data_IF_684075716583
#
_entry.id   IF_684075716583
#
_cell.length_a   1.000
_cell.length_b   1.000
_cell.length_c   1.000
_cell.angle_alpha   90.00
_cell.angle_beta   90.00
_cell.angle_gamma   90.00
#
_symmetry.space_group_name_H-M   'P 1'
#
loop_
_entity.id
_entity.type
_entity.pdbx_description
1 polymer ?
#
# COMPACT_ATOMS: atom_id res chain seq x y z
N UNK A 1 -10.91 -26.85 -21.73
CA UNK A 1 -11.34 -25.97 -21.06
C UNK A 1 -10.48 -25.02 -20.65
N UNK A 2 -9.97 -24.13 -21.06
CA UNK A 2 -8.70 -22.96 -20.81
C UNK A 2 -9.60 -22.23 -19.59
N UNK A 3 -9.34 -22.27 -18.89
CA UNK A 3 -9.35 -20.97 -17.84
C UNK A 3 -9.60 -19.40 -17.93
N UNK A 4 -10.32 -18.66 -17.62
CA UNK A 4 -10.18 -17.12 -18.04
C UNK A 4 -8.95 -16.69 -17.38
N UNK A 5 -8.07 -16.17 -18.10
CA UNK A 5 -6.85 -15.90 -17.49
C UNK A 5 -7.25 -14.41 -16.88
N UNK A 6 -6.59 -14.33 -16.04
CA UNK A 6 -6.75 -12.65 -15.22
C UNK A 6 -5.61 -11.74 -15.27
N UNK A 7 -6.12 -10.64 -16.02
CA UNK A 7 -5.20 -9.97 -16.29
C UNK A 7 -5.08 -9.11 -15.49
N UNK A 8 -4.01 -9.20 -14.52
CA UNK A 8 -3.15 -7.98 -13.31
C UNK A 8 -2.58 -6.93 -13.80
N UNK A 9 -2.73 -5.59 -13.81
CA UNK A 9 -2.07 -5.13 -13.72
C UNK A 9 -1.37 -4.03 -12.50
N UNK A 10 0.40 -4.25 -13.18
CA UNK A 10 1.40 -4.07 -11.66
C UNK A 10 1.55 -3.01 -12.24
N UNK A 11 1.87 -1.22 -11.32
CA UNK A 11 2.31 -0.32 -11.82
C UNK A 11 3.53 0.13 -10.78
N UNK A 12 4.48 0.38 -11.35
CA UNK A 12 5.66 0.69 -10.10
C UNK A 12 5.78 2.13 -10.27
N UNK A 13 6.30 2.81 -9.30
CA UNK A 13 6.20 4.47 -8.99
C UNK A 13 7.13 5.02 -10.12
N UNK A 14 7.96 3.95 -11.04
CA UNK A 14 8.89 4.82 -11.68
C UNK A 14 9.05 3.70 -12.98
N UNK A 15 8.39 2.86 -13.15
CA UNK A 15 8.03 1.62 -14.56
C UNK A 15 6.44 1.39 -14.56
N UNK A 16 6.06 2.39 -15.52
CA UNK A 16 5.09 1.58 -15.90
C UNK A 16 5.03 -0.03 -16.73
N UNK A 17 5.09 -0.76 -16.15
CA UNK A 17 4.93 -2.53 -16.71
C UNK A 17 3.32 -2.42 -16.99
N UNK A 18 2.66 -2.66 -18.24
CA UNK A 18 1.89 -2.71 -19.06
C UNK A 18 2.05 -4.09 -19.32
N UNK A 19 2.00 -5.34 -18.44
CA UNK A 19 1.67 -7.06 -19.10
C UNK A 19 0.47 -7.33 -19.56
N UNK A 20 0.28 -7.01 -21.05
CA UNK A 20 -0.62 -6.93 -21.96
C UNK A 20 -0.57 -8.67 -22.22
N UNK A 21 -1.18 -9.26 -21.20
CA UNK A 21 -1.27 -11.15 -21.84
C UNK A 21 -2.51 -10.32 -23.35
N UNK A 22 -1.85 -10.99 -24.11
CA UNK A 22 -2.96 -11.17 -25.02
C UNK A 22 -3.89 -12.40 -25.30
N UNK A 23 -4.78 -12.22 -24.80
CA UNK A 23 -6.63 -12.83 -24.76
C UNK A 23 -6.84 -13.31 -26.45
N UNK A 24 -6.55 -13.78 -26.84
CA UNK A 24 -7.57 -14.06 -28.28
C UNK A 24 -9.52 -13.96 -27.79
N UNK A 25 -10.22 -12.60 -28.61
CA UNK A 25 -11.24 -12.20 -28.55
C UNK A 25 -12.57 -13.54 -28.52
N UNK A 26 -12.79 -13.63 -27.41
CA UNK A 26 -14.03 -15.09 -27.43
C UNK A 26 -15.46 -14.51 -27.22
N UNK A 27 -16.12 -14.60 -28.04
CA UNK A 27 -17.69 -13.64 -28.13
C UNK A 27 -18.15 -13.86 -26.19
N UNK A 28 -18.67 -12.03 -26.08
CA UNK A 28 -19.65 -11.66 -24.95
C UNK A 28 -20.86 -12.80 -24.58
N UNK A 29 -20.99 -14.01 -23.92
CA UNK A 29 -21.76 -14.88 -23.40
C UNK A 29 -21.44 -15.51 -22.52
N UNK A 30 -21.26 -14.93 -21.51
CA UNK A 30 -21.32 -15.68 -20.01
C UNK A 30 -21.05 -15.21 -19.34
N UNK A 31 -21.69 -14.37 -18.16
CA UNK A 31 -21.37 -13.71 -17.29
C UNK A 31 -20.73 -14.73 -16.25
N UNK A 32 -19.31 -14.54 -16.38
CA UNK A 32 -18.83 -15.13 -15.78
C UNK A 32 -18.44 -14.88 -14.25
N UNK A 33 -17.96 -15.75 -13.34
CA UNK A 33 -17.99 -15.16 -11.96
C UNK A 33 -16.69 -14.57 -11.61
N UNK A 34 -16.05 -14.05 -12.85
CA UNK A 34 -14.74 -13.06 -12.63
C UNK A 34 -15.00 -11.89 -11.51
N UNK A 35 -14.33 -11.57 -10.76
CA UNK A 35 -13.01 -12.25 -10.47
C UNK A 35 -12.68 -13.62 -9.46
N UNK A 36 -14.07 -13.83 -8.98
CA UNK A 36 -13.75 -14.71 -7.76
C UNK A 36 -13.77 -15.99 -8.13
N UNK A 37 -13.60 -16.53 -9.28
CA UNK A 37 -13.45 -18.08 -9.95
C UNK A 37 -12.04 -17.90 -11.05
N UNK A 38 -11.60 -16.36 -10.86
CA UNK A 38 -10.14 -16.59 -11.53
C UNK A 38 -9.12 -17.10 -10.68
N UNK A 39 -8.33 -17.09 -11.36
CA UNK A 39 -6.79 -17.14 -11.20
C UNK A 39 -5.83 -16.44 -10.99
N UNK A 40 -5.27 -15.32 -9.90
CA UNK A 40 -4.76 -14.47 -9.89
C UNK A 40 -3.31 -14.99 -10.16
N UNK A 41 -2.09 -14.40 -11.48
CA UNK A 41 -0.85 -15.02 -11.36
C UNK A 41 0.01 -14.42 -10.10
N UNK A 42 0.47 -15.54 -9.39
CA UNK A 42 1.43 -14.56 -8.06
C UNK A 42 2.34 -13.63 -8.72
N UNK A 43 3.20 -14.19 -9.22
CA UNK A 43 4.12 -12.83 -10.39
C UNK A 43 3.96 -11.12 -10.30
N UNK A 44 2.29 -11.22 -10.94
CA UNK A 44 1.90 -9.98 -10.27
C UNK A 44 2.11 -9.14 -9.19
N UNK A 45 1.47 -10.20 -8.23
CA UNK A 45 1.57 -10.14 -6.65
C UNK A 45 3.13 -9.65 -6.26
N UNK A 46 3.85 -10.49 -6.62
CA UNK A 46 5.20 -9.89 -6.58
C UNK A 46 6.00 -8.91 -6.65
N UNK A 47 5.71 -8.50 -7.98
CA UNK A 47 6.09 -7.60 -8.60
C UNK A 47 5.72 -6.38 -7.88
N UNK A 48 4.72 -6.16 -7.65
CA UNK A 48 3.73 -4.96 -7.16
C UNK A 48 4.12 -4.92 -5.91
N UNK A 49 4.52 -5.66 -5.24
CA UNK A 49 4.96 -5.29 -3.64
C UNK A 49 6.40 -5.40 -3.56
N UNK A 50 7.29 -6.68 -4.55
CA UNK A 50 8.53 -6.13 -4.54
C UNK A 50 9.00 -4.74 -4.84
N UNK A 51 8.11 -3.96 -5.76
CA UNK A 51 8.75 -2.32 -6.46
C UNK A 51 7.81 -1.71 -5.22
N UNK A 52 6.90 -1.69 -4.87
CA UNK A 52 6.32 -0.41 -4.16
C UNK A 52 5.02 -0.50 -4.99
N UNK A 53 4.89 -0.66 -6.35
CA UNK A 53 4.03 -0.82 -7.46
C UNK A 53 2.13 -0.82 -6.70
N UNK A 54 1.27 -0.60 -7.49
CA UNK A 54 -0.34 -1.20 -7.48
C UNK A 54 -0.24 -2.31 -7.89
N UNK A 55 -1.22 -3.20 -7.90
CA UNK A 55 -2.05 -4.31 -7.93
C UNK A 55 -3.46 -3.85 -8.04
N UNK A 56 -3.81 -3.76 -9.17
CA UNK A 56 -5.26 -3.55 -9.84
C UNK A 56 -5.85 -4.65 -10.34
N UNK A 57 -6.80 -5.35 -9.80
CA UNK A 57 -7.51 -6.24 -10.13
C UNK A 57 -8.79 -6.13 -11.06
N UNK A 58 -8.75 -5.91 -12.82
CA UNK A 58 -9.52 -5.33 -13.85
C UNK A 58 -10.18 -6.44 -14.66
N UNK A 59 -11.27 -6.76 -14.73
CA UNK A 59 -12.21 -7.39 -15.81
C UNK A 59 -11.65 -7.00 -16.94
N UNK A 60 -10.94 -7.60 -18.25
CA UNK A 60 -10.78 -7.54 -19.57
C UNK A 60 -11.37 -6.24 -20.09
N UNK A 61 -12.58 -5.91 -19.77
CA UNK A 61 -13.21 -4.85 -20.49
C UNK A 61 -13.18 -3.68 -19.09
N UNK A 62 -12.85 -3.68 -18.24
CA UNK A 62 -12.83 -2.69 -17.09
C UNK A 62 -10.99 -2.05 -17.74
N UNK A 63 -10.19 -3.10 -18.52
CA UNK A 63 -8.60 -2.45 -18.89
C UNK A 63 -8.73 -0.78 -19.67
N UNK A 64 -9.56 -0.78 -20.50
CA UNK A 64 -9.60 0.73 -20.95
C UNK A 64 -9.87 1.93 -20.05
N UNK A 65 -10.87 1.36 -19.02
CA UNK A 65 -10.88 2.50 -18.04
C UNK A 65 -9.79 2.69 -17.06
N UNK A 66 -8.43 1.86 -17.00
CA UNK A 66 -7.63 1.90 -16.06
C UNK A 66 -6.61 3.09 -16.33
N UNK A 67 -6.65 3.91 -17.36
CA UNK A 67 -5.76 5.31 -17.01
C UNK A 67 -6.05 6.18 -16.04
N UNK A 68 -7.00 6.69 -15.69
CA UNK A 68 -7.22 7.25 -14.36
C UNK A 68 -6.82 7.14 -13.15
N UNK A 69 -6.91 5.32 -13.08
CA UNK A 69 -6.00 5.05 -11.62
C UNK A 69 -4.56 5.16 -11.80
N UNK A 70 -3.48 4.78 -12.73
CA UNK A 70 -2.23 5.21 -12.69
C UNK A 70 -1.99 6.67 -12.37
N UNK A 71 -2.79 7.40 -13.39
CA UNK A 71 -2.79 9.30 -12.61
C UNK A 71 -2.84 9.48 -11.14
N UNK A 72 -3.84 8.74 -10.45
CA UNK A 72 -3.95 9.19 -8.89
C UNK A 72 -3.45 8.73 -8.67
N UNK A 73 -2.48 7.37 -8.79
CA UNK A 73 -1.51 7.27 -7.98
C UNK A 73 -0.26 7.73 -7.57
N UNK A 74 0.56 8.56 -9.41
CA UNK A 74 1.44 9.50 -9.58
C UNK A 74 0.99 10.51 -8.64
N UNK A 75 -0.17 10.95 -8.35
CA UNK A 75 -0.03 12.28 -7.79
C UNK A 75 0.07 12.23 -6.02
N UNK A 76 -0.32 11.25 -5.52
CA UNK A 76 0.16 10.41 -4.07
C UNK A 76 1.32 9.58 -3.91
N UNK A 77 2.50 10.48 -4.03
CA UNK A 77 3.59 9.51 -4.13
C UNK A 77 3.97 8.85 -2.19
N UNK A 78 3.14 9.47 -1.26
CA UNK A 78 3.52 8.46 -0.02
C UNK A 78 2.58 7.67 0.38
N UNK A 79 3.18 6.22 0.76
CA UNK A 79 2.09 5.96 1.58
C UNK A 79 1.80 5.88 2.70
N UNK A 80 0.50 5.74 3.54
CA UNK A 80 0.13 5.65 4.52
C UNK A 80 0.05 4.62 5.16
N UNK A 81 -0.73 3.33 4.42
CA UNK A 81 -0.94 2.00 4.90
C UNK A 81 -1.04 1.40 3.72
N UNK A 82 -0.52 0.01 4.22
CA UNK A 82 -0.12 -1.05 3.26
C UNK A 82 -0.46 -2.14 3.28
N UNK A 83 -1.20 -2.96 2.82
CA UNK A 83 -1.77 -4.53 3.22
C UNK A 83 -1.80 -5.46 1.92
N UNK A 84 -1.38 -5.92 1.66
CA UNK A 84 -1.27 -6.96 0.94
C UNK A 84 -1.50 -8.57 0.89
N UNK A 85 -2.06 -9.41 0.85
CA UNK A 85 -1.86 -10.82 1.24
C UNK A 85 -3.23 -11.31 0.35
N UNK A 86 -3.84 -12.68 1.22
CA UNK A 86 -5.65 -13.27 1.10
C UNK A 86 -6.04 -12.95 2.46
N UNK A 87 -7.28 -12.51 1.93
CA UNK A 87 -8.41 -12.55 3.16
C UNK A 87 -9.35 -13.77 3.12
N UNK A 88 -9.99 -14.13 3.85
CA UNK A 88 -10.89 -15.16 4.33
C UNK A 88 -12.57 -14.63 3.85
N UNK A 89 -13.39 -14.98 3.87
CA UNK A 89 -15.08 -14.08 3.21
C UNK A 89 -15.54 -13.94 4.67
N UNK A 90 -15.81 -12.57 4.51
CA UNK A 90 -15.89 -11.66 5.98
C UNK A 90 -16.03 -10.35 6.19
N UNK A 91 -15.71 -9.19 6.55
CA UNK A 91 -16.07 -8.41 6.61
C UNK A 91 -14.48 -7.82 7.54
N UNK A 92 -13.91 -7.10 6.87
CA UNK A 92 -12.29 -6.58 7.20
C UNK A 92 -12.69 -5.10 7.15
N UNK A 93 -11.79 -4.87 8.79
CA UNK A 93 -11.84 -3.33 8.80
C UNK A 93 -10.70 -3.03 9.50
N UNK A 94 -9.97 -1.80 8.88
CA UNK A 94 -8.43 -1.24 8.42
C UNK A 94 -8.57 0.26 9.05
N UNK A 95 -7.56 0.26 10.31
CA UNK A 95 -7.91 1.59 10.69
C UNK A 95 -6.64 2.51 10.36
N UNK A 96 -6.62 3.56 9.32
CA UNK A 96 -5.76 4.36 9.13
C UNK A 96 -5.54 6.11 10.04
N UNK A 97 -4.36 6.08 10.38
CA UNK A 97 -4.38 7.61 10.86
C UNK A 97 -4.02 8.64 10.01
N UNK A 98 -5.09 9.73 9.51
CA UNK A 98 -4.90 10.90 8.80
C UNK A 98 -4.36 12.04 9.46
N UNK A 99 -3.05 12.33 9.46
CA UNK A 99 -2.59 13.65 10.22
C UNK A 99 -3.04 15.16 9.72
N UNK A 100 -2.65 16.10 10.20
CA UNK A 100 -2.87 17.64 9.42
C UNK A 100 -1.56 17.85 8.40
N UNK A 101 -0.73 16.91 8.36
CA UNK A 101 -0.11 17.48 6.64
C UNK A 101 -0.74 17.04 5.49
N UNK A 102 -1.68 16.22 5.59
CA UNK A 102 -2.16 15.31 4.46
C UNK A 102 -3.21 16.16 3.41
N UNK A 103 -2.55 16.76 2.94
CA UNK A 103 -3.76 17.65 1.68
C UNK A 103 -4.44 16.75 0.65
N UNK A 104 -4.38 15.80 0.11
CA UNK A 104 -5.35 14.59 -0.32
C UNK A 104 -4.78 13.15 -0.08
N UNK A 105 -5.61 12.45 0.30
CA UNK A 105 -5.36 11.02 0.53
C UNK A 105 -6.72 10.46 -0.95
N UNK A 106 -5.33 9.56 -0.99
CA UNK A 106 -6.05 7.92 -2.37
C UNK A 106 -6.08 6.68 -1.38
N UNK A 107 -7.16 6.15 -1.36
CA UNK A 107 -7.93 5.22 -0.50
C UNK A 107 -7.78 4.40 -1.79
N UNK A 108 -7.29 3.44 -2.04
CA UNK A 108 -7.26 1.75 -3.10
C UNK A 108 -7.76 0.51 -2.15
N UNK A 109 -9.07 0.13 -2.69
CA UNK A 109 -9.47 -1.52 -2.00
C UNK A 109 -9.56 -2.44 -3.44
N UNK A 110 -8.45 -3.06 -3.56
CA UNK A 110 -9.17 -4.36 -4.41
C UNK A 110 -8.83 -5.74 -3.48
N UNK A 111 -9.85 -6.40 -3.84
CA UNK A 111 -10.71 -7.67 -3.25
C UNK A 111 -10.85 -8.26 -4.45
N UNK A 112 -10.21 -9.47 -4.31
CA UNK A 112 -10.38 -10.64 -5.42
C UNK A 112 -12.29 -10.77 -5.67
N UNK A 113 -13.09 -11.19 -4.37
CA UNK A 113 -14.03 -11.30 -4.56
C UNK A 113 -14.68 -9.96 -3.50
N UNK A 114 -14.88 -9.15 -4.43
CA UNK A 114 -15.21 -7.94 -3.48
C UNK A 114 -17.01 -7.85 -3.72
N UNK A 115 -17.29 -7.67 -2.29
CA UNK A 115 -18.45 -7.55 -2.03
C UNK A 115 -18.98 -6.18 -1.62
N UNK A 116 -18.42 -5.79 -0.73
CA UNK A 116 -18.86 -4.13 -0.52
C UNK A 116 -17.31 -3.81 -0.18
N UNK A 117 -17.36 -2.16 0.05
CA UNK A 117 -16.28 -1.37 0.14
C UNK A 117 -16.73 -0.07 0.49
N UNK A 118 -16.28 0.33 1.99
CA UNK A 118 -17.03 1.27 2.35
C UNK A 118 -15.84 2.09 3.12
N UNK A 119 -15.97 3.37 3.13
CA UNK A 119 -14.80 4.21 3.79
C UNK A 119 -15.56 4.77 4.77
N UNK A 120 -15.11 5.22 5.61
CA UNK A 120 -15.60 5.76 7.43
C UNK A 120 -14.84 7.36 7.71
N UNK A 121 -15.35 8.09 7.78
CA UNK A 121 -14.41 9.59 8.22
C UNK A 121 -14.19 8.69 9.70
N UNK A 122 -13.40 9.90 10.82
CA UNK A 122 -12.91 9.93 12.04
C UNK A 122 -14.67 10.12 12.96
N UNK A 123 -15.55 10.96 12.25
CA UNK A 123 -16.82 11.33 12.76
C UNK A 123 -17.75 10.48 12.81
N UNK A 124 -17.33 9.12 12.05
CA UNK A 124 -17.93 7.81 12.11
C UNK A 124 -19.18 7.77 10.60
N UNK A 125 -19.10 9.18 10.22
CA UNK A 125 -19.86 9.02 8.80
C UNK A 125 -19.75 8.71 7.66
N UNK A 126 -20.33 7.65 6.76
CA UNK A 126 -19.88 7.41 5.56
C UNK A 126 -19.22 7.92 4.60
N UNK A 127 -18.21 8.23 3.72
CA UNK A 127 -17.71 8.68 2.69
C UNK A 127 -19.16 8.57 1.63
N UNK A 128 -20.09 9.91 1.43
CA UNK A 128 -20.88 10.01 0.25
C UNK A 128 -20.98 11.27 0.04
N UNK A 129 -20.77 11.85 -1.37
CA UNK A 129 -21.24 13.23 -1.86
C UNK A 129 -20.24 13.88 -2.00
N UNK A 130 -20.01 15.12 -1.61
CA UNK A 130 -19.19 16.42 -1.68
C UNK A 130 -18.27 16.50 -1.00
N UNK A 131 -17.05 16.88 -2.10
CA UNK A 131 -15.63 16.82 -1.70
C UNK A 131 -14.75 15.31 -1.76
N UNK A 132 -15.03 14.12 -2.71
CA UNK A 132 -15.27 12.87 -2.30
C UNK A 132 -15.13 12.62 -4.06
N UNK A 133 -14.33 12.86 -4.80
CA UNK A 133 -14.36 11.76 -6.34
C UNK A 133 -14.19 10.10 -5.72
N UNK A 134 -15.53 9.46 -5.97
CA UNK A 134 -15.29 8.09 -6.27
C UNK A 134 -14.69 8.32 -7.82
N UNK A 135 -13.25 7.88 -7.88
CA UNK A 135 -12.75 7.85 -8.73
C UNK A 135 -12.46 6.88 -9.86
N UNK A 136 -12.96 6.30 -9.43
CA UNK A 136 -13.49 4.64 -10.14
C UNK A 136 -13.87 3.61 -9.24
N UNK A 137 -14.88 2.53 -9.87
CA UNK A 137 -15.77 1.46 -9.11
C UNK A 137 -15.44 0.52 -10.05
N UNK A 138 -14.96 -0.70 -10.03
CA UNK A 138 -14.82 -1.97 -10.65
C UNK A 138 -15.07 -2.85 -9.87
N UNK A 139 -15.40 -4.43 -10.65
CA UNK A 139 -15.95 -5.55 -9.83
C UNK A 139 -15.16 -5.85 -8.49
N UNK A 140 -13.86 -5.57 -8.58
CA UNK A 140 -12.89 -6.46 -7.58
C UNK A 140 -11.77 -4.90 -7.06
N UNK A 141 -12.32 -3.40 -7.26
CA UNK A 141 -11.26 -2.83 -7.00
C UNK A 141 -12.34 -1.17 -6.90
N UNK A 142 -12.31 -0.44 -5.12
CA UNK A 142 -12.70 0.74 -5.28
C UNK A 142 -11.24 1.65 -4.98
N UNK A 143 -11.73 2.85 -5.69
CA UNK A 143 -10.81 3.83 -5.79
C UNK A 143 -11.41 5.20 -5.73
N UNK A 144 -10.73 5.64 -4.24
CA UNK A 144 -11.74 6.86 -3.40
C UNK A 144 -10.85 8.06 -3.60
N UNK A 145 -10.64 9.15 -3.83
CA UNK A 145 -9.98 10.43 -3.33
C UNK A 145 -10.55 11.08 -2.48
N UNK A 146 -10.27 11.76 -1.82
CA UNK A 146 -10.61 12.38 -0.91
C UNK A 146 -9.44 13.64 -0.35
N UNK A 147 -9.97 14.70 -1.05
CA UNK A 147 -9.26 16.36 -0.92
C UNK A 147 -9.56 16.90 0.54
N UNK A 148 -7.94 17.39 1.32
CA UNK A 148 -8.08 18.09 2.56
C UNK A 148 -9.39 16.85 3.73
N UNK A 149 -8.77 15.84 3.71
CA UNK A 149 -9.48 14.82 4.59
C UNK A 149 -9.55 15.26 5.98
N UNK A 150 -10.81 15.51 6.52
CA UNK A 150 -10.82 15.30 7.96
C UNK A 150 -9.68 14.46 8.71
N UNK A 151 -8.70 15.03 9.80
CA UNK A 151 -7.69 14.53 10.66
C UNK A 151 -8.46 13.53 11.50
N UNK A 152 -7.49 12.12 11.82
CA UNK A 152 -8.22 11.39 12.84
C UNK A 152 -7.94 10.02 12.23
N UNK A 153 -8.47 9.08 12.88
CA UNK A 153 -8.63 7.85 12.38
C UNK A 153 -9.61 7.66 11.57
N UNK A 154 -9.00 6.97 10.28
CA UNK A 154 -10.39 6.52 9.43
C UNK A 154 -10.53 5.28 9.33
N UNK A 155 -11.75 4.63 8.70
CA UNK A 155 -11.60 2.99 8.58
C UNK A 155 -11.95 2.74 7.22
N UNK A 156 -11.12 1.67 6.75
CA UNK A 156 -11.66 1.19 5.40
C UNK A 156 -12.16 -0.13 5.89
N UNK A 157 -13.84 0.00 5.54
CA UNK A 157 -14.05 -2.01 5.28
C UNK A 157 -14.33 -2.33 4.23
N UNK A 158 -13.98 -3.73 4.20
CA UNK A 158 -14.01 -4.55 3.04
C UNK A 158 -14.45 -5.61 3.53
N UNK A 159 -15.66 -6.18 2.81
CA UNK A 159 -16.21 -7.44 2.51
C UNK A 159 -16.07 -8.42 1.00
N UNK A 160 -15.28 -9.54 1.29
CA UNK A 160 -15.11 -10.74 0.17
C UNK A 160 -14.10 -10.99 0.57
N UNK A 161 -13.50 -11.93 -0.23
CA UNK A 161 -12.20 -13.02 0.13
C UNK A 161 -10.99 -12.86 -0.93
N UNK A 162 -10.43 -14.09 -1.06
CA UNK A 162 -9.72 -14.01 -1.82
C UNK A 162 -8.16 -13.11 -1.78
N UNK A 163 -7.21 -12.62 -2.84
CA UNK A 163 -6.54 -11.75 -2.62
C UNK A 163 -7.22 -10.69 -2.59
N UNK A 164 -6.22 -9.43 -1.88
CA UNK A 164 -6.44 -8.35 -1.44
C UNK A 164 -5.65 -7.76 -1.20
N UNK A 165 -5.67 -6.38 -1.96
CA UNK A 165 -4.50 -5.08 -1.41
C UNK A 165 -5.74 -3.84 -0.90
N UNK A 166 -4.94 -3.35 0.32
CA UNK A 166 -5.77 -2.28 0.27
C UNK A 166 -4.71 -0.91 1.10
N UNK A 167 -4.65 0.04 -0.12
CA UNK A 167 -3.58 1.19 0.51
C UNK A 167 -4.30 2.53 0.48
N UNK A 168 -3.54 3.18 1.45
CA UNK A 168 -3.68 4.15 1.62
C UNK A 168 -1.87 4.99 1.27
N UNK A 169 -2.81 6.29 -0.14
CA UNK A 169 -1.43 7.12 -0.55
C UNK A 169 -1.59 8.77 -0.17
N UNK A 170 -0.95 8.95 0.10
CA UNK A 170 -1.37 10.60 0.25
C UNK A 170 -0.54 11.52 -0.32
N UNK A 171 -1.03 12.96 -0.93
CA UNK A 171 0.02 13.99 -1.10
C UNK A 171 0.29 14.63 0.57
N UNK A 172 1.46 15.00 0.86
CA UNK A 172 1.46 15.52 2.30
C UNK A 172 2.81 16.12 2.40
N UNK A 173 3.32 16.78 3.34
CA UNK A 173 4.69 17.68 3.53
C UNK A 173 5.10 16.33 4.56
N UNK A 174 4.63 15.46 5.34
CA UNK A 174 5.12 14.23 6.33
C UNK A 174 5.28 13.40 5.11
N UNK A 175 6.52 13.04 5.02
CA UNK A 175 7.00 11.71 4.07
C UNK A 175 8.48 10.87 4.68
N UNK A 176 8.49 9.99 4.28
CA UNK A 176 9.78 8.86 4.77
C UNK A 176 10.04 8.88 3.29
N UNK A 177 11.70 10.01 3.42
CA UNK A 177 12.10 9.98 2.13
C UNK A 177 13.51 8.79 1.85
N UNK A 178 14.07 8.71 3.05
CA UNK A 178 15.08 7.60 2.96
C UNK A 178 14.76 6.28 3.92
N UNK A 179 15.29 5.17 3.00
CA UNK A 179 15.57 3.81 3.95
C UNK A 179 16.30 2.90 3.06
N UNK A 180 17.43 2.94 3.81
CA UNK A 180 18.61 2.08 3.05
C UNK A 180 19.03 0.68 4.52
N UNK A 181 19.78 0.02 3.81
CA UNK A 181 19.64 -0.89 4.87
C UNK A 181 21.51 -1.58 4.52
N UNK A 182 22.26 -2.15 6.15
CA UNK A 182 23.63 -2.08 5.51
C UNK A 182 23.73 -3.37 6.46
N UNK A 183 24.47 -4.75 6.04
CA UNK A 183 24.89 -5.25 6.59
C UNK A 183 26.30 -4.87 8.14
N UNK A 184 26.32 -5.66 9.14
CA UNK A 184 27.32 -4.56 10.19
C UNK A 184 29.17 -5.42 9.86
N UNK A 185 30.24 -4.43 10.13
CA UNK A 185 30.31 -3.17 9.96
C UNK A 185 30.71 -2.74 8.95
N UNK A 186 30.83 -1.57 8.56
CA UNK A 186 31.93 -1.17 6.94
C UNK A 186 31.56 -1.83 5.82
N UNK A 187 30.19 -2.29 5.88
CA UNK A 187 29.50 -2.45 4.32
C UNK A 187 28.78 -1.29 4.05
N UNK A 188 28.74 -1.06 2.44
CA UNK A 188 28.09 0.48 1.99
C UNK A 188 26.36 0.06 2.07
N UNK A 189 25.62 0.83 2.67
CA UNK A 189 24.06 0.66 2.29
C UNK A 189 23.72 0.55 1.44
N UNK A 190 22.14 -0.60 1.12
CA UNK A 190 22.18 -1.02 0.32
C UNK A 190 20.45 -0.93 -0.02
N UNK A 191 19.81 -0.94 -0.70
CA UNK A 191 18.34 -1.28 -0.81
C UNK A 191 17.78 -2.61 -0.70
N UNK A 192 18.56 -4.04 -0.18
CA UNK A 192 18.37 -4.45 0.20
C UNK A 192 18.59 -5.57 1.24
N UNK A 193 17.86 -5.74 2.35
CA UNK A 193 18.31 -6.31 3.46
C UNK A 193 19.36 -8.09 3.35
N UNK A 194 19.82 -8.24 4.17
CA UNK A 194 20.68 -10.01 4.69
C UNK A 194 19.81 -10.64 5.49
N UNK A 195 19.59 -11.68 5.35
CA UNK A 195 18.21 -12.27 6.26
C UNK A 195 19.71 -12.97 7.33
N UNK A 196 18.96 -13.13 8.59
CA UNK A 196 19.60 -14.23 9.44
C UNK A 196 20.99 -13.42 10.24
N UNK A 197 20.78 -12.32 9.75
CA UNK A 197 22.05 -11.14 10.33
C UNK A 197 21.63 -10.08 10.94
N UNK A 198 22.78 -9.67 11.53
CA UNK A 198 22.52 -8.18 12.21
C UNK A 198 22.12 -7.39 10.59
N UNK A 199 21.57 -6.11 10.48
CA UNK A 199 21.58 -5.17 9.69
C UNK A 199 21.09 -3.72 10.43
N UNK A 200 22.11 -2.55 9.96
CA UNK A 200 21.71 -1.61 10.32
C UNK A 200 20.59 -0.93 9.36
N UNK A 201 19.44 -0.46 9.62
CA UNK A 201 18.44 0.06 8.77
C UNK A 201 18.71 1.80 9.10
N UNK A 202 18.52 2.20 7.96
CA UNK A 202 18.55 3.86 8.22
C UNK A 202 17.94 4.53 7.90
N UNK A 203 16.97 5.71 8.22
CA UNK A 203 15.61 5.80 8.03
C UNK A 203 15.53 7.51 8.03
N UNK A 204 15.08 8.16 7.19
CA UNK A 204 14.63 9.74 6.88
C UNK A 204 13.27 10.09 7.17
N UNK A 205 12.73 10.87 7.92
CA UNK A 205 11.75 11.60 7.59
C UNK A 205 11.60 12.92 7.25
N UNK A 206 10.89 13.47 6.27
CA UNK A 206 10.96 15.04 5.58
C UNK A 206 9.29 15.09 6.59
N UNK A 207 9.53 16.85 7.14
CA UNK A 207 8.75 17.03 7.73
C UNK A 207 9.01 17.74 9.05
N UNK A 208 8.10 18.70 9.97
CA UNK A 208 8.26 18.50 11.46
C UNK A 208 7.63 17.58 12.00
N UNK A 209 8.56 16.87 12.36
CA UNK A 209 7.75 15.64 13.56
C UNK A 209 8.50 15.63 14.87
N UNK A 210 7.61 15.11 15.36
CA UNK A 210 8.17 14.39 17.13
C UNK A 210 7.86 13.21 17.45
N UNK A 211 8.50 12.67 18.29
CA UNK A 211 7.64 11.42 18.85
C UNK A 211 8.31 10.15 17.55
N UNK A 212 9.44 10.33 17.28
CA UNK A 212 9.34 9.20 15.69
C UNK A 212 9.77 7.39 16.57
N UNK A 213 8.88 6.99 16.24
CA UNK A 213 8.76 5.33 16.16
C UNK A 213 8.78 4.86 15.13
N UNK A 214 9.52 3.61 15.11
CA UNK A 214 9.58 3.07 13.93
C UNK A 214 9.51 1.25 14.16
N UNK A 215 8.62 0.70 13.08
CA UNK A 215 8.23 -0.90 13.66
C UNK A 215 8.65 -1.90 12.00
N UNK A 216 8.93 -2.95 12.08
CA UNK A 216 8.74 -4.07 11.26
C UNK A 216 7.75 -4.47 10.98
N UNK A 217 6.86 -4.24 10.47
CA UNK A 217 5.60 -5.00 9.76
C UNK A 217 5.62 -5.95 8.40
N UNK A 218 5.20 -7.04 8.56
CA UNK A 218 4.55 -8.01 7.62
C UNK A 218 3.46 -7.12 6.30
N UNK A 219 3.37 -8.28 5.12
CA UNK A 219 2.78 -7.71 4.16
C UNK A 219 1.14 -7.64 4.70
N UNK A 220 1.06 -8.62 5.60
CA UNK A 220 -0.85 -7.85 6.44
C UNK A 220 -0.43 -6.71 7.39
N UNK A 221 0.42 -6.46 7.58
CA UNK A 221 0.93 -5.00 8.66
C UNK A 221 0.50 -5.72 9.86
N UNK A 222 1.00 -6.68 10.04
CA UNK A 222 1.16 -7.07 11.24
C UNK A 222 2.44 -6.81 11.92
N UNK A 223 2.73 -5.75 12.65
CA UNK A 223 3.82 -6.09 13.59
C UNK A 223 5.57 -7.08 14.02
N UNK A 224 5.76 -6.88 13.20
CA UNK A 224 7.11 -8.31 13.57
C UNK A 224 7.60 -7.71 13.99
N UNK A 225 8.55 -6.60 14.84
CA UNK A 225 8.99 -6.17 15.70
C UNK A 225 9.43 -4.78 15.53
N UNK A 226 9.28 -3.99 16.75
CA UNK A 226 10.07 -2.53 17.48
C UNK A 226 11.22 -2.24 16.99
N UNK A 227 11.77 -0.83 16.17
CA UNK A 227 12.97 -0.30 15.35
C UNK A 227 13.29 0.35 17.26
N UNK A 228 14.74 0.06 17.84
CA UNK A 228 14.81 0.71 19.07
C UNK A 228 15.51 1.98 18.06
N UNK A 229 15.26 3.52 17.89
CA UNK A 229 15.63 4.39 17.03
C UNK A 229 16.62 5.24 17.71
N UNK A 230 17.99 5.75 16.77
CA UNK A 230 18.83 6.48 17.45
C UNK A 230 19.20 7.58 16.51
N UNK A 231 19.28 8.85 17.14
CA UNK A 231 19.24 9.91 16.06
C UNK A 231 20.52 9.86 15.11
N UNK A 232 20.64 9.76 13.40
CA UNK A 232 21.66 10.04 12.77
C UNK A 232 22.18 11.89 12.51
N UNK A 233 23.06 11.46 11.67
CA UNK A 233 23.47 12.90 11.26
C UNK A 233 22.64 12.80 10.18
N UNK A 234 22.14 14.42 10.67
CA UNK A 234 21.07 15.40 9.21
C UNK A 234 19.60 15.32 10.15
N UNK A 235 18.88 16.05 10.12
CA UNK A 235 17.74 16.36 10.65
C UNK A 235 16.21 15.29 10.16
N UNK A 236 15.82 14.79 11.87
CA UNK A 236 14.78 13.58 11.20
C UNK A 236 15.56 12.62 11.02
N UNK A 237 16.64 12.34 10.82
CA UNK A 237 17.25 11.02 10.27
C UNK A 237 17.68 9.99 11.90
N UNK A 238 17.09 8.72 11.76
CA UNK A 238 17.30 7.79 12.60
C UNK A 238 18.22 6.25 12.09
N UNK A 239 18.69 5.60 12.82
CA UNK A 239 19.39 4.59 12.67
C UNK A 239 18.68 3.17 13.48
N UNK A 240 18.48 2.41 13.51
CA UNK A 240 18.35 0.83 14.10
C UNK A 240 19.19 -0.48 13.61
N UNK A 241 18.65 -0.77 14.71
CA UNK A 241 19.79 -2.66 14.43
C UNK A 241 18.86 -3.42 14.30
N UNK A 242 18.21 -4.37 13.74
CA UNK A 242 17.42 -5.70 13.26
C UNK A 242 18.21 -6.86 12.31
N UNK A 243 17.61 -7.62 12.92
CA UNK A 243 17.70 -9.18 12.26
C UNK A 243 16.73 -9.53 11.56
N UNK A 244 16.71 -9.22 10.47
CA UNK A 244 15.37 -9.97 9.22
C UNK A 244 15.54 -11.09 9.43
N UNK A 245 13.99 -11.81 9.22
CA UNK A 245 13.70 -13.49 8.78
C UNK A 245 13.79 -13.44 7.44
N UNK A 246 13.69 -14.82 6.78
CA UNK A 246 13.68 -14.72 5.23
C UNK A 246 12.41 -14.07 5.17
N UNK A 247 11.15 -14.06 5.84
CA UNK A 247 9.66 -13.13 5.16
C UNK A 247 10.31 -11.85 4.68
N UNK A 248 9.35 -11.29 3.66
CA UNK A 248 9.20 -10.30 3.06
C UNK A 248 8.32 -9.44 4.35
N UNK A 249 8.84 -7.88 4.50
CA UNK A 249 8.63 -6.55 5.01
C UNK A 249 8.61 -5.42 4.83
N UNK A 250 7.71 -4.61 5.31
CA UNK A 250 7.93 -2.97 5.36
C UNK A 250 8.60 -2.63 6.77
N UNK A 251 9.02 -1.33 6.71
CA UNK A 251 9.19 -0.56 7.74
C UNK A 251 7.61 0.19 7.87
N UNK A 252 7.53 0.90 8.97
CA UNK A 252 6.23 1.50 9.23
C UNK A 252 6.84 2.30 10.28
N UNK A 253 6.75 3.84 10.27
CA UNK A 253 6.98 4.70 10.85
C UNK A 253 5.98 5.67 11.60
N UNK A 254 5.90 5.75 12.66
CA UNK A 254 4.76 6.84 13.18
C UNK A 254 5.33 7.67 13.76
N UNK A 255 4.67 8.30 14.41
CA UNK A 255 4.85 9.59 15.41
C UNK A 255 4.05 10.77 15.07
N UNK A 256 4.12 11.91 15.51
CA UNK A 256 3.53 12.99 16.20
C UNK A 256 3.77 14.38 14.64
N UNK A 257 2.55 14.94 14.15
CA UNK A 257 3.08 16.12 13.76
C UNK A 257 2.68 17.45 14.48
N UNK A 258 3.49 18.80 13.56
CA UNK A 258 3.57 19.80 14.65
C UNK A 258 2.15 20.27 15.56
N UNK A 259 1.23 20.03 15.13
CA UNK A 259 -0.08 19.61 15.67
C UNK A 259 -0.54 18.85 17.24
N UNK A 260 0.49 17.81 17.30
CA UNK A 260 0.34 16.65 17.97
C UNK A 260 -0.61 15.87 17.73
N UNK A 261 -1.28 15.44 16.39
CA UNK A 261 -1.49 14.43 16.02
C UNK A 261 -0.93 13.07 15.21
N UNK A 262 -1.32 12.05 15.90
CA UNK A 262 -0.18 11.05 15.25
C UNK A 262 -0.64 10.79 13.81
N UNK A 263 0.85 10.84 12.95
CA UNK A 263 0.87 10.37 11.72
C UNK A 263 1.28 8.71 11.58
N UNK A 264 1.39 8.45 10.38
CA UNK A 264 1.74 6.64 10.07
C UNK A 264 2.55 7.65 8.55
N UNK A 265 3.61 6.53 7.99
CA UNK A 265 4.13 6.32 6.80
C UNK A 265 4.89 4.68 6.81
N UNK A 266 4.85 4.41 5.56
CA UNK A 266 5.03 3.46 5.50
C UNK A 266 5.73 2.96 3.89
N UNK A 267 7.14 2.06 3.85
CA UNK A 267 7.59 2.20 3.03
C UNK A 267 6.57 1.26 1.68
N UNK A 268 6.93 2.27 0.67
CA UNK A 268 6.31 1.50 -0.18
C UNK A 268 6.31 0.02 -0.97
N UNK A 269 7.77 -0.49 -0.78
CA UNK A 269 8.44 -1.64 -1.09
C UNK A 269 7.68 -2.81 -0.14
N UNK A 270 7.72 -3.98 0.02
CA UNK A 270 8.18 -5.46 0.61
C UNK A 270 9.53 -5.83 0.73
N UNK A 271 10.78 -5.16 1.50
CA UNK A 271 11.55 -5.78 1.00
C UNK A 271 11.84 -7.30 1.58
N UNK A 272 12.28 -8.05 0.47
CA UNK A 272 12.40 -9.62 1.02
C UNK A 272 14.29 -9.76 1.32
N UNK A 273 14.23 -9.83 2.51
CA UNK A 273 16.18 -10.37 2.66
C UNK A 273 16.67 -11.40 1.97
N UNK A 274 17.92 -10.98 1.60
CA UNK A 274 18.61 -11.85 0.82
C UNK A 274 19.85 -13.03 1.42
#
# INVERSE_FOLDING_TARGET
MQSPEIVACAVAASLSVLALGGARQQAPNTRSNWPCGGRVDPSYFQVAEGTGGHLFLLAPFEIADSTPLLLAVDKHPQTIFRLAGSITPGVHEFRIPIDGSVESALFSISVQCLQTAELVRPSGALVTGEGVADYATFRAERMTIVEHPETGTWTVRASGSGIAGVMVQARTDIALVGLEFAPPPGTAFKATPVAGVENVVRLRVRGDVQDVEASIVSGAFKTIARLALTPDEGEHAYVARFSPGAGGFRVAVTGRDPHGLPFQRVSAPLFTPR
#
